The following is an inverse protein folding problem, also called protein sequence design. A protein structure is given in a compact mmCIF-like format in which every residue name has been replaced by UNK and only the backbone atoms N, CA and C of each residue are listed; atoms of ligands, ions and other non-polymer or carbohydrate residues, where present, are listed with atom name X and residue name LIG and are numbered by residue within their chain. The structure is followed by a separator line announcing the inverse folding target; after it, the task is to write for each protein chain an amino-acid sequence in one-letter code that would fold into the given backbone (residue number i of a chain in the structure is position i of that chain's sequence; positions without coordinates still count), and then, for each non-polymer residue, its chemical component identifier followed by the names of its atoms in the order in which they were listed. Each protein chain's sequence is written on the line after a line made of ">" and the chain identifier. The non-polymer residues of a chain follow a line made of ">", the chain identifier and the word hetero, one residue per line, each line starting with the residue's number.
data_IF_705140633607
#
_entry.id   IF_705140633607
#
_cell.length_a   1.000
_cell.length_b   1.000
_cell.length_c   1.000
_cell.angle_alpha   90.00
_cell.angle_beta   90.00
_cell.angle_gamma   90.00
#
_symmetry.space_group_name_H-M   'P 1'
#
loop_
_entity.id
_entity.type
_entity.pdbx_description
1 polymer ?
#
# COMPACT_ATOMS: atom_id res chain seq x y z
N UNK A 1 -9.21 23.92 5.63
CA UNK A 1 -9.37 22.80 4.27
C UNK A 1 -9.04 21.83 4.85
N UNK A 2 -9.36 20.49 4.43
CA UNK A 2 -9.13 19.18 4.57
C UNK A 2 -7.79 18.84 3.55
N UNK A 3 -7.12 18.07 3.88
CA UNK A 3 -5.71 17.52 3.12
C UNK A 3 -6.06 15.73 2.83
N UNK A 4 -6.10 15.33 1.68
CA UNK A 4 -6.14 14.30 1.49
C UNK A 4 -5.09 13.63 0.57
N UNK A 5 -4.11 12.43 1.41
CA UNK A 5 -3.48 12.24 -0.13
C UNK A 5 -3.91 10.42 -0.81
N UNK A 6 -3.84 10.31 -1.59
CA UNK A 6 -3.93 8.93 -2.54
C UNK A 6 -2.54 8.01 -2.78
N UNK A 7 -2.14 6.96 -2.45
CA UNK A 7 -1.64 5.94 -2.59
C UNK A 7 -1.82 5.03 -3.92
N UNK A 8 -0.81 5.34 -4.81
CA UNK A 8 -1.32 4.13 -5.74
C UNK A 8 -0.32 2.83 -5.58
N UNK A 9 -1.42 1.82 -4.82
CA UNK A 9 -0.58 1.22 -4.84
C UNK A 9 -1.25 -0.71 -5.48
N UNK A 10 -1.27 -0.18 -6.83
CA UNK A 10 -1.86 -1.27 -7.58
C UNK A 10 -1.06 -1.84 -8.72
N UNK A 11 0.20 -1.82 -9.06
CA UNK A 11 1.56 -2.26 -9.89
C UNK A 11 1.30 -3.57 -10.14
N UNK A 12 1.71 -4.08 -11.02
CA UNK A 12 1.98 -5.75 -10.89
C UNK A 12 3.29 -6.14 -10.38
N UNK A 13 4.21 -5.06 -10.37
CA UNK A 13 5.51 -5.32 -9.80
C UNK A 13 6.38 -6.16 -10.54
N UNK A 14 6.45 -6.58 -11.84
CA UNK A 14 6.92 -7.08 -12.96
C UNK A 14 8.51 -6.77 -13.05
N UNK A 15 8.76 -5.39 -12.99
CA UNK A 15 10.27 -5.23 -12.93
C UNK A 15 10.77 -5.50 -11.78
N UNK A 16 10.63 -5.74 -10.89
CA UNK A 16 10.96 -6.34 -9.20
C UNK A 16 10.99 -7.82 -9.00
N UNK A 17 10.32 -8.41 -10.24
CA UNK A 17 10.73 -10.20 -10.28
C UNK A 17 11.99 -10.44 -10.26
N UNK A 18 11.89 -11.35 -9.10
CA UNK A 18 11.23 -12.34 -8.58
C UNK A 18 10.82 -11.94 -7.36
N UNK A 19 11.14 -10.84 -6.80
CA UNK A 19 11.13 -10.19 -5.23
C UNK A 19 9.66 -9.95 -4.90
N UNK A 20 8.81 -10.23 -6.53
CA UNK A 20 7.70 -9.27 -6.04
C UNK A 20 6.51 -10.72 -6.62
N UNK A 21 7.10 -11.91 -6.64
CA UNK A 21 6.18 -13.61 -7.31
C UNK A 21 5.25 -13.81 -6.19
N UNK A 22 5.85 -13.62 -4.66
CA UNK A 22 5.02 -14.04 -3.65
C UNK A 22 4.50 -13.00 -2.78
N UNK A 23 4.63 -11.94 -2.99
CA UNK A 23 4.94 -10.56 -2.21
C UNK A 23 4.45 -9.62 -3.02
N UNK A 24 3.42 -8.73 -2.89
CA UNK A 24 3.20 -7.46 -3.84
C UNK A 24 4.21 -6.39 -3.15
N UNK A 25 4.45 -5.53 -4.30
CA UNK A 25 5.74 -4.20 -4.36
C UNK A 25 5.19 -3.89 -2.94
N UNK A 26 3.96 -3.13 -2.59
CA UNK A 26 3.69 -2.65 -1.48
C UNK A 26 3.94 -3.20 0.05
N UNK A 27 4.08 -4.23 0.15
CA UNK A 27 4.42 -5.40 0.89
C UNK A 27 5.76 -5.56 0.96
N UNK A 28 6.88 -5.12 0.44
CA UNK A 28 8.14 -5.73 0.62
C UNK A 28 8.85 -5.07 1.32
N UNK A 29 9.19 -5.52 2.45
CA UNK A 29 10.33 -5.65 3.53
C UNK A 29 11.24 -4.45 3.46
N UNK A 30 11.77 -3.49 4.30
CA UNK A 30 12.60 -2.65 4.43
C UNK A 30 13.51 -2.98 5.64
N UNK A 31 14.70 -2.83 5.74
CA UNK A 31 15.25 -2.62 7.09
C UNK A 31 14.38 -2.24 8.17
N UNK A 32 14.70 -2.49 9.48
CA UNK A 32 13.38 -2.36 10.28
C UNK A 32 12.51 -2.62 10.46
N UNK A 33 11.85 -3.98 9.28
CA UNK A 33 11.01 -4.51 9.82
C UNK A 33 9.76 -3.91 9.12
N UNK A 34 9.78 -2.85 8.44
CA UNK A 34 8.63 -1.62 7.52
C UNK A 34 8.48 -2.70 6.10
N UNK A 35 7.51 -1.98 5.81
CA UNK A 35 7.12 -2.26 4.49
C UNK A 35 7.33 -1.24 3.55
N UNK A 36 7.20 -1.17 2.31
CA UNK A 36 7.09 0.26 1.61
C UNK A 36 6.07 0.86 1.84
N UNK A 37 4.80 0.09 1.91
CA UNK A 37 3.60 0.84 2.35
C UNK A 37 3.56 1.51 3.71
N UNK A 38 3.80 0.68 4.63
CA UNK A 38 3.85 0.90 6.03
C UNK A 38 4.58 2.68 6.31
N UNK A 39 5.83 2.32 5.55
CA UNK A 39 6.72 3.90 5.73
C UNK A 39 6.27 4.59 5.11
N UNK A 40 5.96 5.16 3.67
CA UNK A 40 5.27 5.87 2.76
C UNK A 40 3.92 6.23 4.15
N UNK A 41 3.14 5.42 4.66
CA UNK A 41 1.46 6.10 5.33
C UNK A 41 2.69 6.29 6.31
N UNK A 42 3.60 6.20 7.14
CA UNK A 42 4.23 7.08 8.31
C UNK A 42 4.46 8.35 7.76
N UNK A 43 5.24 8.39 6.62
CA UNK A 43 5.29 9.76 6.36
C UNK A 43 4.32 10.82 5.89
N UNK A 44 3.23 10.29 5.54
CA UNK A 44 1.89 11.18 5.57
C UNK A 44 1.33 11.21 6.73
N UNK A 45 1.27 10.72 8.11
CA UNK A 45 1.04 10.77 9.46
C UNK A 45 1.06 12.44 9.82
N UNK A 46 0.08 12.70 10.14
CA UNK A 46 -0.05 14.34 11.02
C UNK A 46 0.44 15.85 9.50
N UNK A 47 0.53 14.61 8.04
CA UNK A 47 -0.08 15.60 7.48
C UNK A 47 -0.96 16.16 6.53
N UNK A 48 -1.59 15.04 6.57
CA UNK A 48 -3.19 14.77 5.68
C UNK A 48 -4.20 14.09 6.39
N UNK A 49 -4.97 14.50 6.69
CA UNK A 49 -6.44 14.54 6.90
C UNK A 49 -6.87 12.81 6.98
N UNK A 50 -6.94 12.27 5.96
CA UNK A 50 -6.88 11.33 5.15
C UNK A 50 -6.38 10.51 4.15
N UNK A 51 -5.93 9.25 4.42
CA UNK A 51 -5.41 8.57 3.45
C UNK A 51 -6.16 7.52 2.32
N UNK A 52 -6.79 7.77 0.94
CA UNK A 52 -6.90 6.54 0.40
C UNK A 52 -5.98 5.65 -0.41
N UNK A 53 -6.18 4.34 -0.16
CA UNK A 53 -4.81 3.70 -1.02
C UNK A 53 -5.56 2.58 -2.25
N UNK A 54 -4.85 2.86 -3.45
CA UNK A 54 -5.55 2.59 -4.15
C UNK A 54 -4.85 0.70 -4.69
N UNK A 55 -5.55 -0.37 -4.62
CA UNK A 55 -4.95 -1.56 -4.59
C UNK A 55 -5.50 -2.27 -5.63
N UNK A 56 -4.80 -3.19 -6.48
CA UNK A 56 -4.74 -3.93 -7.25
C UNK A 56 -5.97 -4.90 -7.02
N UNK A 57 -6.45 -6.00 -7.91
CA UNK A 57 -7.44 -6.95 -7.96
C UNK A 57 -6.89 -8.16 -7.88
N UNK A 58 -7.45 -8.65 -7.27
CA UNK A 58 -6.87 -10.27 -6.98
C UNK A 58 -5.80 -10.30 -5.69
N UNK A 59 -5.03 -11.13 -5.31
CA UNK A 59 -4.61 -11.36 -4.49
C UNK A 59 -3.39 -10.82 -3.53
N UNK A 60 -2.63 -9.47 -4.46
CA UNK A 60 -1.58 -8.53 -4.30
C UNK A 60 -2.94 -7.70 -3.46
N UNK A 61 -3.48 -7.66 -4.27
CA UNK A 61 -5.12 -6.47 -3.45
C UNK A 61 -4.61 -6.72 -1.83
N UNK A 62 -5.75 -8.08 -1.97
CA UNK A 62 -6.22 -9.11 -0.79
C UNK A 62 -5.09 -8.77 0.62
N UNK A 63 -3.81 -8.77 -0.37
CA UNK A 63 -2.61 -9.04 0.89
C UNK A 63 -2.36 -7.51 1.26
N UNK A 64 -2.54 -6.42 0.61
CA UNK A 64 -2.44 -5.15 1.31
C UNK A 64 -3.59 -4.77 1.72
N UNK A 65 -4.95 -4.95 1.42
CA UNK A 65 -6.41 -4.66 1.89
C UNK A 65 -6.25 -5.16 3.69
N UNK A 66 -5.78 -6.52 3.32
CA UNK A 66 -5.45 -7.06 4.67
C UNK A 66 -4.36 -6.30 5.95
N UNK A 67 -3.63 -5.55 5.58
CA UNK A 67 -2.58 -4.99 6.12
C UNK A 67 -3.37 -3.68 6.88
N UNK A 68 -3.78 -3.36 5.66
CA UNK A 68 -4.49 -1.70 5.68
C UNK A 68 -5.91 -1.99 6.71
N UNK A 69 -6.39 -3.31 6.97
CA UNK A 69 -7.47 -3.19 7.82
C UNK A 69 -6.98 -3.33 8.87
N UNK A 70 -5.98 -4.02 8.97
CA UNK A 70 -4.86 -4.25 10.41
C UNK A 70 -4.49 -3.03 11.30
N UNK A 71 -4.35 -2.04 10.48
CA UNK A 71 -3.61 -0.82 10.75
C UNK A 71 -4.82 0.40 11.05
N UNK A 72 -5.75 0.26 10.26
CA UNK A 72 -7.44 1.56 10.48
C UNK A 72 -7.33 2.23 9.27
N UNK A 73 -7.00 1.97 8.19
CA UNK A 73 -7.24 2.63 7.05
C UNK A 73 -7.69 2.23 6.15
N UNK A 74 -8.56 2.90 5.49
CA UNK A 74 -9.69 3.00 4.63
C UNK A 74 -8.92 2.48 3.35
N UNK A 75 -9.18 1.61 2.26
CA UNK A 75 -8.79 0.85 1.44
C UNK A 75 -10.04 1.32 0.03
N UNK A 76 -9.42 1.69 -1.02
CA UNK A 76 -10.19 2.15 -2.24
C UNK A 76 -9.47 0.65 -3.29
N UNK A 77 -10.08 0.22 -4.11
CA UNK A 77 -9.82 -0.64 -5.19
C UNK A 77 -9.78 -0.08 -6.11
N UNK A 78 -9.06 -0.17 -7.26
CA UNK A 78 -8.75 0.31 -8.70
C UNK A 78 -7.84 -0.14 -9.76
N UNK A 79 -8.79 -0.89 -10.93
CA UNK A 79 -7.93 -1.59 -12.12
C UNK A 79 -7.07 -0.48 -12.54
N UNK A 80 -5.56 -0.50 -12.70
CA UNK A 80 -4.65 -0.29 -13.47
C UNK A 80 -4.20 -0.84 -14.71
#
# INVERSE_FOLDING_TARGET
>A
MSRYAVVLAAGRGERLWPLTSTRPKPLLPLPGGETLLTRLLGQLGGIVDGVVVVIAKGWAGEAVKKLLDQRGFTASYAVQ
#
